data_IF_190732150955
#
_entry.id   IF_190732150955
#
_cell.length_a   1.000
_cell.length_b   1.000
_cell.length_c   1.000
_cell.angle_alpha   90.00
_cell.angle_beta   90.00
_cell.angle_gamma   90.00
#
_symmetry.space_group_name_H-M   'P 1'
#
loop_
_entity.id
_entity.type
_entity.pdbx_description
1 polymer ?
#
# COMPACT_ATOMS: atom_id res chain seq x y z
N UNK A 1 15.04 -5.68 -12.13
CA UNK A 1 14.57 -4.99 -11.85
C UNK A 1 13.32 -5.39 -11.39
N UNK A 2 12.44 -6.18 -12.57
CA UNK A 2 11.55 -6.96 -12.08
C UNK A 2 11.43 -8.06 -10.75
N UNK A 3 12.56 -8.57 -10.61
CA UNK A 3 12.94 -9.57 -9.35
C UNK A 3 12.52 -8.47 -7.70
N UNK A 4 13.34 -7.52 -7.66
CA UNK A 4 12.92 -6.98 -7.16
C UNK A 4 11.23 -6.19 -6.43
N UNK A 5 10.71 -6.30 -7.67
CA UNK A 5 8.99 -5.76 -7.38
C UNK A 5 8.79 -7.13 -6.63
N UNK A 6 8.70 -8.25 -7.21
CA UNK A 6 8.18 -9.54 -7.17
C UNK A 6 8.57 -9.51 -5.38
N UNK A 7 9.49 -9.14 -4.83
CA UNK A 7 10.03 -9.47 -3.79
C UNK A 7 9.41 -8.23 -2.66
N UNK A 8 9.26 -7.16 -3.24
CA UNK A 8 8.46 -5.97 -2.25
C UNK A 8 6.56 -6.46 -2.33
N UNK A 9 6.39 -7.27 -3.34
CA UNK A 9 4.81 -7.33 -3.51
C UNK A 9 4.91 -8.77 -2.49
N UNK A 10 5.98 -9.49 -2.27
CA UNK A 10 4.98 -10.93 -1.11
C UNK A 10 5.35 -10.29 0.03
N UNK A 11 6.94 -9.18 0.07
CA UNK A 11 7.13 -8.67 1.28
C UNK A 11 5.54 -8.25 2.00
N UNK A 12 5.09 -7.13 1.38
CA UNK A 12 3.51 -6.50 1.59
C UNK A 12 2.59 -7.52 1.52
N UNK A 13 2.22 -8.12 0.99
CA UNK A 13 1.33 -9.77 0.69
C UNK A 13 1.34 -10.23 2.51
N UNK A 14 2.80 -10.78 3.05
CA UNK A 14 3.25 -11.51 4.29
C UNK A 14 2.85 -10.33 4.87
N UNK A 15 3.23 -9.23 5.17
CA UNK A 15 2.91 -8.39 5.86
C UNK A 15 1.09 -7.62 6.25
N UNK A 16 0.40 -7.57 5.17
CA UNK A 16 -0.80 -6.99 5.40
C UNK A 16 -2.37 -8.44 5.45
N UNK A 17 -1.76 -9.50 4.87
CA UNK A 17 -2.65 -10.33 4.77
C UNK A 17 -3.61 -10.42 3.60
N UNK A 18 -3.61 -9.45 2.83
CA UNK A 18 -4.45 -9.43 1.72
C UNK A 18 -4.25 -8.99 0.19
N UNK A 19 -4.75 -9.18 -0.58
CA UNK A 19 -4.42 -8.70 -2.05
C UNK A 19 -5.36 -7.46 -2.53
N UNK A 20 -5.06 -5.97 -2.41
CA UNK A 20 -5.65 -4.92 -3.09
C UNK A 20 -6.03 -5.25 -4.23
N UNK A 21 -7.83 -4.47 -4.37
CA UNK A 21 -7.97 -4.58 -5.78
C UNK A 21 -7.78 -3.15 -6.94
N UNK A 22 -7.84 -2.20 -5.71
CA UNK A 22 -6.88 -1.14 -6.39
C UNK A 22 -6.03 -0.65 -5.60
N UNK A 23 -5.33 0.51 -6.52
CA UNK A 23 -4.09 0.78 -5.98
C UNK A 23 -4.34 2.76 -5.75
N UNK A 24 -3.87 3.23 -5.32
CA UNK A 24 -4.04 5.18 -5.23
C UNK A 24 -2.97 5.82 -5.01
N UNK A 25 -2.31 6.62 -5.45
CA UNK A 25 -0.92 6.93 -4.85
C UNK A 25 -1.51 8.48 -5.03
N UNK A 26 -1.43 9.70 -3.71
CA UNK A 26 -1.16 10.45 -3.31
C UNK A 26 -0.44 11.43 -3.68
N UNK A 27 -0.64 12.49 -4.38
CA UNK A 27 0.10 13.54 -4.64
C UNK A 27 0.41 14.62 -3.46
N UNK A 28 1.27 15.59 -3.97
CA UNK A 28 1.41 16.44 -2.70
C UNK A 28 -0.19 17.44 -2.87
N UNK A 29 -0.33 17.90 -1.18
CA UNK A 29 -1.54 18.25 -0.57
C UNK A 29 -2.56 16.97 -1.01
N UNK A 30 -2.75 15.67 -1.08
CA UNK A 30 -3.75 15.12 -1.14
C UNK A 30 -4.06 13.97 0.20
N UNK A 31 -3.25 14.01 1.30
CA UNK A 31 -3.08 12.79 2.02
C UNK A 31 -4.06 13.21 3.13
N UNK A 32 -5.53 13.92 3.33
CA UNK A 32 -6.45 14.31 3.67
C UNK A 32 -7.08 13.17 2.73
N UNK A 33 -7.26 12.75 1.68
CA UNK A 33 -7.60 11.05 1.02
C UNK A 33 -7.79 10.12 1.90
N UNK A 34 -6.98 9.93 2.81
CA UNK A 34 -7.17 8.70 3.93
C UNK A 34 -7.62 9.22 4.60
N UNK A 35 -8.08 10.32 5.68
CA UNK A 35 -9.13 10.97 7.10
C UNK A 35 -10.18 9.81 6.53
N UNK A 36 -11.19 9.44 5.93
CA UNK A 36 -12.42 8.57 5.86
C UNK A 36 -12.24 7.57 5.21
N UNK A 37 -11.21 6.90 5.49
CA UNK A 37 -10.85 5.55 5.22
C UNK A 37 -10.66 4.82 5.92
N UNK A 38 -11.31 3.33 6.37
CA UNK A 38 -10.93 2.83 7.34
C UNK A 38 -9.33 1.75 7.27
N UNK A 39 -8.41 2.14 8.16
CA UNK A 39 -7.41 1.27 7.74
C UNK A 39 -7.45 0.63 8.42
N UNK A 40 -7.26 -0.57 7.80
CA UNK A 40 -6.77 -2.08 8.48
C UNK A 40 -5.49 -2.31 8.66
N UNK A 41 -4.50 -1.83 7.88
CA UNK A 41 -3.08 -2.03 8.19
C UNK A 41 -2.09 -0.71 7.42
N UNK A 42 -1.27 -0.04 8.36
CA UNK A 42 -0.06 1.02 7.76
C UNK A 42 1.24 0.05 8.00
N UNK A 43 1.82 -0.06 6.90
CA UNK A 43 3.19 -0.07 6.39
C UNK A 43 3.69 1.22 6.27
N UNK A 44 4.92 1.74 7.28
CA UNK A 44 6.12 2.66 7.51
C UNK A 44 7.25 2.72 5.98
N UNK A 45 7.45 3.37 5.34
CA UNK A 45 8.15 3.39 4.19
C UNK A 45 9.45 3.12 4.94
#
# INVERSE_FOLDING_TARGET
>A
MWEKVQQTVNFIKDKTGFTPQYGVILGSGLGSFTDDMNIEFTLSY
#
